data_IF_707221213951
#
_entry.id   IF_707221213951
#
_cell.length_a   1.000
_cell.length_b   1.000
_cell.length_c   1.000
_cell.angle_alpha   90.00
_cell.angle_beta   90.00
_cell.angle_gamma   90.00
#
_symmetry.space_group_name_H-M   'P 1'
#
loop_
_entity.id
_entity.type
_entity.pdbx_description
1 polymer ?
#
# COMPACT_ATOMS: atom_id res chain seq x y z
N UNK A 1 -18.33 -5.18 3.05
CA UNK A 1 -17.86 -4.28 3.10
C UNK A 1 -16.40 -4.32 2.14
N UNK A 2 -16.65 -4.67 1.07
CA UNK A 2 -15.68 -4.53 0.03
C UNK A 2 -16.70 -4.13 -1.74
N UNK A 3 -15.80 -3.51 -1.92
CA UNK A 3 -16.32 -2.91 -3.21
C UNK A 3 -15.94 -3.17 -4.43
N UNK A 4 -16.22 -4.43 -5.32
CA UNK A 4 -15.96 -4.64 -6.41
C UNK A 4 -16.10 -3.98 -7.76
N UNK A 5 -15.51 -3.17 -8.34
CA UNK A 5 -16.30 -2.23 -9.53
C UNK A 5 -16.41 -2.86 -11.16
N UNK A 6 -16.79 -3.23 -11.85
CA UNK A 6 -16.71 -3.42 -13.67
C UNK A 6 -15.23 -3.45 -14.00
N UNK A 7 -14.83 -4.30 -14.88
CA UNK A 7 -13.65 -4.69 -15.22
C UNK A 7 -12.82 -5.42 -14.49
N UNK A 8 -13.23 -6.21 -13.20
CA UNK A 8 -12.11 -7.10 -12.18
C UNK A 8 -12.58 -7.84 -12.22
N UNK A 9 -11.23 -8.76 -12.22
CA UNK A 9 -11.03 -10.32 -12.20
C UNK A 9 -10.67 -10.48 -10.88
N UNK A 10 -11.45 -11.51 -10.14
CA UNK A 10 -10.97 -11.93 -8.66
C UNK A 10 -10.45 -13.47 -9.09
N UNK A 11 -9.26 -14.01 -9.23
CA UNK A 11 -8.70 -15.59 -9.41
C UNK A 11 -9.61 -16.65 -8.20
N UNK A 12 -9.04 -17.86 -7.98
CA UNK A 12 -8.79 -18.70 -7.45
C UNK A 12 -8.15 -18.28 -6.06
N UNK A 13 -8.75 -18.27 -5.18
CA UNK A 13 -7.97 -18.50 -3.85
C UNK A 13 -7.49 -16.93 -3.22
N UNK A 14 -7.85 -16.07 -3.90
CA UNK A 14 -7.58 -14.47 -3.81
C UNK A 14 -8.56 -13.74 -2.76
N UNK A 15 -8.08 -13.15 -1.89
CA UNK A 15 -9.30 -12.59 -0.25
C UNK A 15 -9.32 -11.18 -0.72
N UNK A 16 -10.48 -10.85 -0.89
CA UNK A 16 -10.83 -9.71 -1.17
C UNK A 16 -11.50 -9.43 0.65
N UNK A 17 -10.89 -8.36 1.44
CA UNK A 17 -11.45 -8.21 2.96
C UNK A 17 -12.20 -6.75 3.06
N UNK A 18 -12.34 -5.97 4.24
CA UNK A 18 -13.21 -4.86 4.65
C UNK A 18 -12.60 -4.00 4.22
N UNK A 19 -13.32 -3.26 3.66
CA UNK A 19 -12.87 -1.90 2.97
C UNK A 19 -12.29 -1.69 1.73
N UNK A 20 -12.16 -3.12 1.25
CA UNK A 20 -11.29 -2.86 0.10
C UNK A 20 -11.98 -2.41 -0.91
N UNK A 21 -11.42 -1.46 -2.11
CA UNK A 21 -12.08 -1.28 -2.80
C UNK A 21 -11.02 -1.89 -4.20
N UNK A 22 -11.97 -2.44 -5.54
CA UNK A 22 -10.81 -2.93 -6.44
C UNK A 22 -11.86 -2.42 -7.92
N UNK A 23 -11.08 -1.25 -8.51
CA UNK A 23 -11.08 -1.35 -9.93
C UNK A 23 -10.70 -1.76 -11.02
N UNK A 24 -11.08 -2.49 -11.57
CA UNK A 24 -10.22 -2.79 -13.61
C UNK A 24 -9.50 -3.04 -13.22
N UNK A 25 -9.04 -4.53 -12.21
CA UNK A 25 -7.92 -4.88 -12.12
C UNK A 25 -8.24 -6.34 -12.27
N UNK A 26 -6.82 -7.00 -12.11
CA UNK A 26 -6.66 -8.15 -12.25
C UNK A 26 -5.77 -8.51 -10.44
N UNK A 27 -6.71 -9.72 -9.85
CA UNK A 27 -6.08 -9.99 -8.23
C UNK A 27 -5.67 -11.28 -8.73
N UNK A 28 -4.50 -11.86 -8.50
CA UNK A 28 -3.80 -13.36 -9.43
C UNK A 28 -4.30 -14.18 -7.74
N UNK A 29 -3.94 -15.86 -7.96
CA UNK A 29 -4.63 -16.74 -7.09
C UNK A 29 -3.61 -16.36 -5.75
N UNK A 30 -4.44 -16.88 -4.77
CA UNK A 30 -4.10 -16.24 -3.50
C UNK A 30 -3.74 -15.36 -3.06
N UNK A 31 -3.66 -14.15 -3.69
CA UNK A 31 -3.47 -12.96 -3.33
C UNK A 31 -4.67 -12.33 -2.34
N UNK A 32 -3.84 -11.20 -1.46
CA UNK A 32 -4.91 -11.20 -0.69
C UNK A 32 -4.36 -9.48 -0.40
N UNK A 33 -5.87 -8.79 -0.02
CA UNK A 33 -6.04 -7.43 0.10
C UNK A 33 -6.95 -7.40 1.19
N UNK A 34 -6.52 -7.62 2.37
CA UNK A 34 -7.21 -8.25 3.52
C UNK A 34 -8.26 -6.45 3.83
N UNK A 35 -7.74 -5.40 4.20
CA UNK A 35 -8.06 -4.33 4.52
C UNK A 35 -7.85 -3.23 4.08
N UNK A 36 -9.13 -1.92 3.44
CA UNK A 36 -8.58 -0.83 3.82
C UNK A 36 -7.61 -0.46 2.71
N UNK A 37 -7.88 -0.86 1.13
CA UNK A 37 -6.62 -0.39 0.39
C UNK A 37 -8.06 -0.36 -1.15
N UNK A 38 -7.02 0.88 -1.32
CA UNK A 38 -7.74 1.13 -2.89
C UNK A 38 -6.84 0.01 -4.18
N UNK A 39 -7.36 -0.97 -4.94
CA UNK A 39 -6.65 -1.50 -6.18
C UNK A 39 -7.58 -0.86 -7.46
N UNK A 40 -6.70 0.00 -8.00
CA UNK A 40 -7.31 0.72 -9.20
C UNK A 40 -6.49 0.36 -10.64
N UNK A 41 -7.03 0.01 -11.55
CA UNK A 41 -6.16 -0.30 -12.76
C UNK A 41 -4.76 -0.78 -12.42
N UNK A 42 -5.16 -2.25 -12.19
CA UNK A 42 -3.65 -2.74 -11.70
C UNK A 42 -3.90 -4.68 -11.99
N UNK A 43 -2.89 -5.02 -12.40
CA UNK A 43 -2.44 -6.31 -12.32
C UNK A 43 -1.42 -6.75 -11.64
N UNK A 44 -1.99 -7.32 -10.60
CA UNK A 44 -1.61 -8.10 -9.77
C UNK A 44 -1.47 -9.64 -9.79
N UNK A 45 0.13 -10.45 -9.86
CA UNK A 45 0.04 -11.90 -9.46
C UNK A 45 -0.24 -12.57 -8.46
N UNK A 46 0.31 -13.90 -8.49
CA UNK A 46 0.01 -15.00 -7.18
C UNK A 46 0.88 -14.44 -6.09
N UNK A 47 0.08 -15.31 -5.17
CA UNK A 47 0.66 -15.00 -3.74
C UNK A 47 1.52 -13.79 -3.30
N UNK A 48 0.57 -12.64 -3.38
CA UNK A 48 0.62 -11.55 -3.19
C UNK A 48 0.13 -10.83 -2.24
N UNK A 49 0.66 -10.11 -1.16
CA UNK A 49 0.24 -9.85 0.23
C UNK A 49 0.00 -8.16 -0.11
N UNK A 50 -1.37 -7.68 -0.15
CA UNK A 50 -1.02 -6.44 -0.07
C UNK A 50 -1.55 -5.81 1.91
N UNK A 51 -0.78 -5.07 2.21
CA UNK A 51 -1.14 -4.43 3.73
C UNK A 51 -2.06 -3.27 3.87
N UNK A 52 -2.52 -3.40 4.93
CA UNK A 52 -3.87 -2.40 5.31
C UNK A 52 -3.02 -1.14 4.67
N UNK A 53 -4.21 0.07 4.21
CA UNK A 53 -3.68 1.24 3.55
C UNK A 53 -2.89 1.62 2.18
N UNK A 54 -2.96 0.31 1.65
CA UNK A 54 -1.92 0.18 0.40
C UNK A 54 -2.85 0.63 -0.30
N UNK A 55 -2.43 1.98 -1.37
CA UNK A 55 -3.35 2.94 -2.34
C UNK A 55 -2.03 2.87 -3.71
N UNK A 56 -3.15 2.15 -4.71
CA UNK A 56 -2.82 2.12 -6.30
C UNK A 56 -2.94 3.71 -6.57
N UNK A 57 -1.84 5.00 -7.11
CA UNK A 57 -2.09 6.12 -7.23
C UNK A 57 -2.04 5.85 -8.63
N UNK A 58 -3.73 6.04 -9.36
CA UNK A 58 -3.87 5.16 -10.81
C UNK A 58 -4.02 6.74 -11.64
N UNK A 59 -4.20 8.02 -11.05
CA UNK A 59 -5.26 8.87 -11.91
C UNK A 59 -3.69 10.05 -11.47
N UNK A 60 -3.59 10.90 -12.60
CA UNK A 60 -2.62 11.98 -12.52
C UNK A 60 -2.88 13.25 -12.61
N UNK A 61 -4.16 13.16 -12.92
CA UNK A 61 -4.83 14.98 -12.97
C UNK A 61 -5.74 14.34 -14.30
N UNK A 62 -5.07 13.95 -15.22
CA UNK A 62 -5.60 13.91 -16.70
C UNK A 62 -5.77 12.07 -17.13
N UNK A 63 -4.92 11.65 -17.19
CA UNK A 63 -4.78 9.60 -17.64
C UNK A 63 -4.58 8.92 -16.32
N UNK A 64 -5.26 7.85 -16.44
CA UNK A 64 -5.02 6.93 -15.75
C UNK A 64 -3.98 5.87 -15.88
N UNK A 65 -2.96 5.33 -15.16
CA UNK A 65 -2.04 4.56 -15.30
C UNK A 65 -2.05 3.12 -14.79
N UNK A 66 -1.41 2.49 -15.09
CA UNK A 66 -1.59 0.81 -14.27
C UNK A 66 -0.31 0.64 -13.52
N UNK A 67 -0.49 -0.41 -12.39
CA UNK A 67 0.44 -0.65 -11.70
C UNK A 67 0.56 -2.03 -11.93
N UNK A 68 1.18 -2.26 -11.73
CA UNK A 68 1.86 -3.99 -12.28
C UNK A 68 2.66 -4.42 -11.02
N UNK A 69 1.84 -5.91 -9.83
CA UNK A 69 2.71 -6.28 -9.02
C UNK A 69 2.73 -7.69 -9.27
N UNK A 70 4.05 -8.29 -9.34
CA UNK A 70 4.41 -9.47 -9.80
C UNK A 70 4.44 -10.60 -8.32
N UNK A 71 4.29 -11.59 -9.01
CA UNK A 71 3.69 -13.03 -7.89
C UNK A 71 5.04 -12.59 -6.70
N UNK A 72 4.61 -13.12 -5.30
CA UNK A 72 5.08 -13.73 -4.47
C UNK A 72 5.59 -11.97 -3.51
N UNK A 73 4.48 -11.13 -4.04
CA UNK A 73 5.19 -9.57 -3.70
C UNK A 73 4.98 -9.83 -2.31
N UNK A 74 5.41 -8.77 -1.26
CA UNK A 74 4.59 -8.25 0.06
C UNK A 74 4.88 -6.48 -0.13
N UNK A 75 3.33 -5.95 -0.23
CA UNK A 75 3.25 -4.68 0.28
C UNK A 75 3.08 -4.14 1.31
N UNK A 76 4.10 -3.42 2.09
CA UNK A 76 3.80 -3.23 3.41
C UNK A 76 2.61 -1.85 3.65
N UNK A 77 2.17 -2.41 4.81
CA UNK A 77 0.87 -1.55 4.89
C UNK A 77 1.15 0.02 4.89
N UNK A 78 -0.24 1.15 4.51
CA UNK A 78 0.23 2.51 4.00
C UNK A 78 1.33 2.63 2.64
N UNK A 79 1.16 1.87 1.97
CA UNK A 79 1.78 2.32 0.92
C UNK A 79 1.58 3.03 -0.14
N UNK A 80 1.89 3.57 -0.92
CA UNK A 80 1.64 4.27 -2.27
C UNK A 80 2.57 3.36 -3.17
N UNK A 81 1.69 3.31 -3.97
CA UNK A 81 2.37 3.12 -5.39
C UNK A 81 1.61 3.96 -6.74
N UNK A 82 2.99 4.58 -6.66
CA UNK A 82 2.50 5.82 -7.87
C UNK A 82 2.75 5.73 -9.19
N UNK A 83 1.51 5.17 -10.21
CA UNK A 83 1.09 4.58 -11.43
C UNK A 83 1.90 5.28 -12.72
N UNK A 84 2.48 5.21 -13.31
CA UNK A 84 2.67 3.32 -14.21
C UNK A 84 3.64 3.34 -12.93
N UNK A 85 4.13 1.69 -12.53
CA UNK A 85 5.06 1.48 -11.88
C UNK A 85 4.67 -0.14 -11.97
N UNK A 86 6.11 -1.02 -11.78
CA UNK A 86 6.34 -2.59 -11.95
C UNK A 86 6.53 -2.75 -10.56
N UNK A 87 6.48 -3.50 -9.78
CA UNK A 87 7.03 -4.16 -8.51
C UNK A 87 7.38 -5.77 -9.08
N UNK A 88 8.52 -5.58 -9.19
CA UNK A 88 8.91 -7.10 -9.34
C UNK A 88 8.89 -8.41 -8.63
N UNK A 89 9.26 -9.25 -9.01
CA UNK A 89 9.00 -11.01 -8.31
C UNK A 89 9.25 -10.92 -6.65
N UNK A 90 9.03 -11.42 -6.11
CA UNK A 90 9.22 -12.23 -4.54
C UNK A 90 9.99 -10.61 -3.77
N UNK A 91 9.71 -9.07 -4.70
CA UNK A 91 9.98 -7.93 -3.68
C UNK A 91 9.37 -7.76 -2.35
N UNK A 92 9.43 -6.63 -1.61
CA UNK A 92 9.27 -6.30 -0.67
C UNK A 92 9.16 -4.71 -0.59
N UNK A 93 7.74 -4.16 -0.46
CA UNK A 93 7.81 -2.80 -0.13
C UNK A 93 7.84 -2.59 1.49
N UNK A 94 8.69 -2.02 1.77
CA UNK A 94 8.23 -1.42 3.23
C UNK A 94 6.95 -0.81 3.58
N UNK A 95 6.85 -0.35 5.06
CA UNK A 95 5.62 0.04 5.44
C UNK A 95 5.30 1.29 5.27
N UNK A 96 4.49 2.09 4.97
CA UNK A 96 4.95 3.87 4.89
C UNK A 96 5.86 4.42 3.59
N UNK A 97 5.80 3.58 2.71
CA UNK A 97 7.08 3.66 1.26
C UNK A 97 5.71 4.17 0.11
N UNK A 98 6.42 5.40 -0.49
CA UNK A 98 5.91 6.10 -1.74
C UNK A 98 6.24 5.92 -2.95
N UNK A 99 6.25 4.15 -3.35
CA UNK A 99 6.85 3.85 -4.93
C UNK A 99 6.66 4.61 -5.64
N UNK A 100 7.85 5.29 -6.39
CA UNK A 100 7.82 6.36 -7.27
C UNK A 100 8.61 5.60 -8.77
N UNK A 101 9.08 4.12 -8.18
CA UNK A 101 10.14 3.82 -9.59
C UNK A 101 9.78 2.23 -9.18
N UNK A 102 10.26 1.72 -10.54
CA UNK A 102 10.34 0.11 -10.30
C UNK A 102 10.74 -0.10 -9.61
N UNK A 103 10.47 -1.16 -8.71
CA UNK A 103 11.07 -2.17 -8.00
C UNK A 103 11.77 -3.43 -8.47
N UNK A 104 12.83 -4.19 -8.62
CA UNK A 104 13.42 -4.97 -9.77
C UNK A 104 13.21 -6.23 -8.20
N UNK A 105 13.55 -7.31 -8.90
CA UNK A 105 13.14 -8.40 -8.60
C UNK A 105 13.70 -8.88 -7.01
N UNK A 106 13.40 -9.43 -6.09
CA UNK A 106 13.98 -9.94 -4.65
C UNK A 106 14.72 -8.25 -4.04
N UNK A 107 14.11 -7.10 -4.35
CA UNK A 107 14.69 -6.11 -3.67
C UNK A 107 13.43 -5.64 -2.62
N UNK A 108 14.35 -4.74 -1.67
CA UNK A 108 13.20 -4.04 -0.81
C UNK A 108 13.29 -2.95 -0.66
N UNK A 109 11.84 -2.12 -1.05
CA UNK A 109 11.97 -0.42 -1.47
C UNK A 109 11.47 -0.04 -0.09
N UNK A 110 12.56 1.24 0.43
CA UNK A 110 11.86 1.62 1.04
C UNK A 110 12.04 3.29 0.75
N UNK A 111 11.17 4.30 1.54
CA UNK A 111 10.73 5.37 0.91
C UNK A 111 10.25 6.03 2.50
N UNK A 112 10.79 6.47 3.42
CA UNK A 112 10.71 6.91 4.78
C UNK A 112 12.05 7.93 5.43
N UNK A 113 11.16 8.59 6.31
CA UNK A 113 12.52 9.28 6.92
C UNK A 113 12.93 8.96 8.24
N UNK A 114 14.04 8.66 8.33
CA UNK A 114 14.25 7.91 9.70
C UNK A 114 13.73 8.46 11.06
N UNK A 115 13.27 7.84 11.93
CA UNK A 115 12.59 7.82 13.23
C UNK A 115 13.50 8.93 13.91
N UNK A 116 13.36 9.85 14.40
CA UNK A 116 13.74 10.50 15.65
C UNK A 116 12.92 10.45 16.98
N UNK A 117 13.34 10.34 18.12
CA UNK A 117 12.95 9.90 19.48
C UNK A 117 13.56 11.30 20.17
N UNK A 118 12.18 12.06 21.11
CA UNK A 118 12.69 13.00 21.84
C UNK A 118 12.39 12.99 23.02
N UNK A 119 13.59 12.06 23.62
CA UNK A 119 13.04 11.82 25.23
C UNK A 119 12.72 12.86 26.39
N UNK A 120 11.58 12.81 27.11
CA UNK A 120 10.90 13.37 28.39
C UNK A 120 10.39 14.55 27.53
N UNK A 121 9.85 14.57 26.20
CA UNK A 121 9.12 15.65 25.74
C UNK A 121 7.25 16.15 26.36
N UNK A 122 6.80 14.46 26.18
CA UNK A 122 5.61 14.54 27.00
C UNK A 122 5.76 15.22 28.30
N UNK A 123 6.71 14.93 28.75
CA UNK A 123 6.85 15.61 30.48
C UNK A 123 7.14 16.55 30.41
N UNK A 124 7.69 16.99 29.81
CA UNK A 124 8.11 18.51 29.69
C UNK A 124 6.99 19.94 29.37
N UNK A 125 5.90 19.20 28.45
CA UNK A 125 4.91 19.65 28.26
C UNK A 125 3.68 19.53 28.95
N UNK A 126 3.75 18.43 29.52
CA UNK A 126 2.96 18.15 31.00
C UNK A 126 3.25 19.15 31.97
N UNK A 127 4.60 19.48 32.26
CA UNK A 127 4.78 20.95 32.79
C UNK A 127 4.80 21.71 32.74
N UNK A 128 5.03 22.07 31.67
CA UNK A 128 4.57 23.57 31.00
C UNK A 128 2.97 23.65 31.26
N UNK A 129 1.88 22.71 30.84
CA UNK A 129 0.48 22.88 30.72
C UNK A 129 0.38 23.27 32.27
N UNK A 130 1.07 22.72 33.05
CA UNK A 130 0.29 22.71 34.46
C UNK A 130 0.74 24.27 35.08
N UNK A 131 2.01 24.70 34.50
CA UNK A 131 2.44 26.14 35.05
C UNK A 131 1.16 27.55 34.07
N UNK A 132 0.94 27.07 33.50
CA UNK A 132 0.17 27.92 32.95
C UNK A 132 -1.45 28.04 33.36
N UNK A 133 -1.56 26.62 34.18
CA UNK A 133 -3.04 27.00 34.78
C UNK A 133 -2.92 27.79 36.26
N UNK A 134 -1.81 27.94 37.17
CA UNK A 134 -1.62 28.57 38.39
C UNK A 134 -1.59 29.92 37.99
#
# INVERSE_FOLDING_TARGET
>A
FARIRPETKIFEGAKIGNFVEVKKSAVGKNSKASHLSYIGDSVIGENVNIGAGVITCNYDGEKKHVTEIEDGCFIGSDSQLVAPVKVGKNSYVGSGTTVTKNVPEGALAISRVPQKNIEGWASKKKKAAKTKKD
#
